data_IF_326713186022
#
_entry.id   IF_326713186022
#
_cell.length_a   1.000
_cell.length_b   1.000
_cell.length_c   1.000
_cell.angle_alpha   90.00
_cell.angle_beta   90.00
_cell.angle_gamma   90.00
#
_symmetry.space_group_name_H-M   'P 1'
#
loop_
_entity.id
_entity.type
_entity.pdbx_description
1 polymer ?
#
# COMPACT_ATOMS: atom_id res chain seq x y z
N UNK A 1 5.47 7.31 -1.55
CA UNK A 1 5.04 6.25 -1.48
C UNK A 1 3.29 6.43 -2.01
N UNK A 2 2.96 7.44 -2.67
CA UNK A 2 1.74 7.13 -3.13
C UNK A 2 1.87 6.01 -3.82
N UNK A 3 3.06 6.05 -4.79
CA UNK A 3 2.71 5.02 -5.94
C UNK A 3 3.05 3.04 -5.05
N UNK A 4 3.19 3.25 -4.01
CA UNK A 4 3.29 2.22 -2.93
C UNK A 4 1.87 1.88 -2.68
N UNK A 5 1.05 2.95 -2.08
CA UNK A 5 -0.26 3.12 -1.31
C UNK A 5 -1.11 2.01 -3.31
N UNK A 6 -1.03 3.02 -4.01
CA UNK A 6 -1.42 2.45 -5.20
C UNK A 6 -1.73 0.76 -5.64
N UNK A 7 -0.01 0.70 -5.47
CA UNK A 7 0.03 -0.63 -5.50
C UNK A 7 -0.34 -1.75 -4.39
N UNK A 8 -0.66 -1.38 -3.38
CA UNK A 8 -1.47 -2.09 -2.67
C UNK A 8 -2.72 -2.51 -2.84
N UNK A 9 -3.67 -1.52 -3.36
CA UNK A 9 -5.48 -1.71 -4.19
C UNK A 9 -5.19 -3.01 -5.33
N UNK A 10 -4.08 -3.20 -5.81
CA UNK A 10 -4.15 -4.69 -6.59
C UNK A 10 -3.70 -5.67 -5.09
N UNK A 11 -3.31 -5.40 -4.84
CA UNK A 11 -3.28 -6.93 -3.35
C UNK A 11 -4.65 -6.87 -2.37
N UNK A 12 -5.15 -6.08 -2.84
CA UNK A 12 -6.57 -6.24 -2.60
C UNK A 12 -6.76 -5.15 -0.87
N UNK A 13 -5.88 -4.50 -1.05
CA UNK A 13 -6.08 -3.59 0.42
C UNK A 13 -6.38 -2.12 0.09
N UNK A 14 -7.14 -1.63 0.83
CA UNK A 14 -7.77 -0.19 0.90
C UNK A 14 -5.93 0.10 1.69
N UNK A 15 -5.61 1.28 1.06
CA UNK A 15 -4.14 2.00 1.61
C UNK A 15 -4.74 2.54 2.93
N UNK A 16 -3.31 2.46 3.74
CA UNK A 16 -3.65 3.62 4.87
C UNK A 16 -3.71 4.88 4.77
N UNK A 17 -3.55 5.75 5.78
CA UNK A 17 -3.67 6.98 5.88
C UNK A 17 -2.06 7.12 5.90
N UNK A 18 -2.34 8.61 4.24
CA UNK A 18 -1.21 8.92 4.04
C UNK A 18 -0.69 10.17 4.16
N UNK A 19 0.63 10.66 4.17
CA UNK A 19 1.03 12.28 4.06
C UNK A 19 0.56 12.90 5.28
N UNK A 20 0.15 12.35 7.09
CA UNK A 20 -0.11 12.15 8.03
C UNK A 20 0.58 11.97 9.41
N UNK A 21 1.38 12.02 9.98
CA UNK A 21 1.13 13.53 10.60
C UNK A 21 2.31 14.13 9.29
N UNK A 22 1.70 15.62 9.21
CA UNK A 22 2.90 16.51 8.24
C UNK A 22 4.21 16.22 8.10
N UNK A 23 4.47 16.11 9.70
CA UNK A 23 6.10 16.12 10.02
C UNK A 23 7.03 14.93 10.01
N UNK A 24 6.24 13.91 8.59
CA UNK A 24 7.17 12.71 8.28
C UNK A 24 6.96 12.34 6.98
N UNK A 25 8.07 13.16 6.30
CA UNK A 25 7.86 13.00 4.89
C UNK A 25 7.19 11.47 4.11
N UNK A 26 6.51 11.65 3.35
CA UNK A 26 5.72 10.46 2.82
C UNK A 26 4.91 9.27 3.97
N UNK A 27 5.03 9.80 5.32
CA UNK A 27 4.64 8.70 6.25
C UNK A 27 3.71 7.81 5.31
N UNK A 28 2.58 6.71 6.25
CA UNK A 28 2.25 5.91 6.07
C UNK A 28 1.57 5.70 7.60
N UNK A 29 0.51 6.39 7.58
CA UNK A 29 -0.32 6.12 8.89
C UNK A 29 -1.22 5.00 9.20
N UNK A 30 -0.70 3.71 9.49
CA UNK A 30 -1.47 2.10 10.07
C UNK A 30 -2.53 2.47 11.26
N UNK A 31 -3.33 1.74 10.77
CA UNK A 31 -4.50 1.50 12.14
C UNK A 31 -5.08 0.62 11.79
N UNK A 32 -5.61 -0.66 12.39
CA UNK A 32 -5.84 -2.32 12.12
C UNK A 32 -7.13 -1.72 12.93
N UNK A 33 -7.78 -1.29 13.80
CA UNK A 33 -8.52 -1.38 14.94
C UNK A 33 -8.60 -2.78 15.60
N UNK A 34 -9.43 -3.14 16.56
CA UNK A 34 -9.24 -4.10 17.37
C UNK A 34 -10.11 -5.56 16.92
N UNK A 35 -11.03 -5.20 15.68
CA UNK A 35 -12.06 -5.96 15.37
C UNK A 35 -11.43 -6.92 13.93
N UNK A 36 -9.88 -6.58 13.60
CA UNK A 36 -9.07 -7.52 12.62
C UNK A 36 -8.43 -8.46 13.17
N UNK A 37 -8.41 -9.52 12.92
CA UNK A 37 -7.99 -10.99 13.40
C UNK A 37 -6.70 -10.99 13.03
N UNK A 38 -5.61 -11.77 13.60
CA UNK A 38 -4.33 -11.74 14.09
C UNK A 38 -4.22 -12.46 12.17
N UNK A 39 -5.23 -13.30 11.76
CA UNK A 39 -4.37 -13.50 10.91
C UNK A 39 -4.76 -12.27 9.43
N UNK A 40 -5.56 -11.64 9.47
CA UNK A 40 -5.65 -10.49 8.07
C UNK A 40 -4.31 -9.60 8.78
N UNK A 41 -4.09 -9.38 9.96
CA UNK A 41 -2.73 -8.36 10.03
C UNK A 41 -1.44 -9.06 9.17
N UNK A 42 -1.40 -10.09 9.89
CA UNK A 42 -0.46 -11.14 8.99
C UNK A 42 -0.39 -11.10 7.47
N UNK A 43 -1.44 -11.64 6.83
CA UNK A 43 -1.65 -11.28 5.41
C UNK A 43 -1.30 -9.99 5.23
N UNK A 44 -1.50 -8.91 6.24
CA UNK A 44 -1.33 -7.40 5.24
C UNK A 44 -0.03 -7.16 5.83
N UNK A 45 0.94 -7.49 6.85
CA UNK A 45 2.38 -7.26 6.87
C UNK A 45 2.91 -8.26 5.44
N UNK A 46 2.86 -9.39 5.56
CA UNK A 46 3.28 -10.61 4.67
C UNK A 46 2.92 -9.75 2.97
N UNK A 47 2.00 -8.57 2.62
CA UNK A 47 1.58 -8.19 1.52
C UNK A 47 2.84 -6.45 1.26
N UNK A 48 2.70 -5.91 2.95
CA UNK A 48 3.40 -4.88 2.53
C UNK A 48 5.33 -5.02 2.56
N UNK A 49 5.47 -6.56 3.38
CA UNK A 49 6.87 -6.78 3.08
C UNK A 49 7.37 -7.60 1.72
N UNK A 50 6.14 -7.90 0.59
CA UNK A 50 6.31 -8.25 -0.14
C UNK A 50 6.61 -7.03 -1.21
N UNK A 51 5.90 -6.31 -1.29
CA UNK A 51 5.79 -4.96 -1.88
C UNK A 51 7.07 -4.04 -1.71
N UNK A 52 7.69 -3.70 -0.52
CA UNK A 52 8.51 -3.30 -0.10
C UNK A 52 9.83 -4.22 -1.02
N UNK A 53 10.36 -5.37 -0.57
CA UNK A 53 11.07 -6.24 -1.52
C UNK A 53 10.96 -5.80 -2.95
N UNK A 54 9.70 -5.85 -3.90
CA UNK A 54 9.83 -5.25 -5.29
C UNK A 54 9.96 -3.80 -5.21
N UNK A 55 9.77 -2.92 -4.46
CA UNK A 55 10.28 -1.74 -4.59
C UNK A 55 11.91 -1.43 -4.52
N UNK A 56 12.28 -1.84 -3.51
CA UNK A 56 13.82 -2.48 -3.20
C UNK A 56 14.71 -2.93 -4.22
N UNK A 57 14.29 -4.05 -4.97
CA UNK A 57 14.66 -4.37 -6.13
C UNK A 57 14.53 -3.94 -7.58
N UNK A 58 13.66 -2.63 -7.69
CA UNK A 58 13.53 -1.56 -8.87
C UNK A 58 12.32 -1.84 -9.59
N UNK A 59 11.31 -2.56 -9.02
CA UNK A 59 9.91 -2.98 -9.80
C UNK A 59 9.65 -2.01 -10.23
N UNK A 60 9.66 -0.93 -10.88
CA UNK A 60 9.38 0.59 -10.88
C UNK A 60 7.91 0.33 -11.66
N UNK A 61 7.67 -0.36 -12.89
CA UNK A 61 6.52 -0.43 -13.46
C UNK A 61 5.45 -0.76 -12.56
N UNK A 62 5.54 -1.80 -11.60
CA UNK A 62 4.46 -2.26 -10.59
C UNK A 62 4.17 -1.13 -9.60
N UNK A 63 4.69 -0.26 -9.57
CA UNK A 63 4.40 0.93 -8.53
C UNK A 63 3.64 1.89 -9.35
N UNK A 64 4.55 2.46 -10.43
CA UNK A 64 3.90 3.48 -11.34
C UNK A 64 3.20 3.27 -11.88
N UNK A 65 2.62 2.42 -12.56
CA UNK A 65 1.20 1.89 -13.59
C UNK A 65 0.05 1.54 -12.59
N UNK A 66 0.15 1.33 -11.53
CA UNK A 66 -0.52 0.51 -10.44
C UNK A 66 -1.69 1.96 -9.80
N UNK A 67 -2.88 1.70 -9.75
CA UNK A 67 -3.59 -0.05 -9.91
C UNK A 67 -4.16 -0.21 -10.95
N UNK A 68 -3.99 -1.26 -11.23
CA UNK A 68 -4.12 -2.13 -12.62
C UNK A 68 -5.29 -3.26 -12.51
N UNK A 69 -5.97 -3.90 -11.60
CA UNK A 69 -6.78 -4.62 -11.02
C UNK A 69 -8.27 -3.54 -10.64
N UNK A 70 -8.01 -2.45 -10.11
CA UNK A 70 -9.35 -1.60 -9.80
C UNK A 70 -10.37 -1.42 -11.08
N UNK A 71 -11.61 -0.92 -10.97
CA UNK A 71 -12.65 -0.52 -12.02
C UNK A 71 -11.79 0.62 -12.84
N UNK A 72 -10.91 1.78 -12.28
CA UNK A 72 -10.25 2.57 -12.72
C UNK A 72 -9.16 2.84 -12.17
N UNK A 73 -8.30 3.48 -13.41
CA UNK A 73 -6.53 3.47 -13.07
C UNK A 73 -7.13 4.87 -12.15
N UNK A 74 -5.52 5.17 -12.41
CA UNK A 74 -5.34 6.51 -11.75
C UNK A 74 -6.27 8.03 -12.18
N UNK A 75 -6.98 8.38 -12.25
CA UNK A 75 -7.13 9.65 -12.83
C UNK A 75 -6.55 10.47 -12.71
N UNK A 76 -7.07 11.32 -13.82
CA UNK A 76 -6.58 12.93 -14.55
C UNK A 76 -6.61 13.74 -13.45
#
# INVERSE_FOLDING_TARGET
>A
TLDFAKAMIDEGFHPMTMYFPLVVHGAMLIEPTETESKAELDRFCDTLAALARAAKAGDVERFKGAPFHAPLRRLD
#
